data_IF_822897782593
#
_entry.id   IF_822897782593
#
_cell.length_a   1.000
_cell.length_b   1.000
_cell.length_c   1.000
_cell.angle_alpha   90.00
_cell.angle_beta   90.00
_cell.angle_gamma   90.00
#
_symmetry.space_group_name_H-M   'P 1'
#
loop_
_entity.id
_entity.type
_entity.pdbx_description
1 polymer ?
#
# COMPACT_ATOMS: atom_id res chain seq x y z
N UNK A 1 -7.27 -18.27 -28.51
CA UNK A 1 -5.48 -17.89 -28.40
C UNK A 1 -5.49 -18.75 -27.30
N UNK A 2 -5.28 -20.04 -27.43
CA UNK A 2 -4.98 -21.14 -25.91
C UNK A 2 -4.03 -21.12 -25.64
N UNK A 3 -3.51 -20.66 -24.50
CA UNK A 3 -1.76 -20.37 -23.64
C UNK A 3 -2.05 -22.19 -23.08
N UNK A 4 -0.88 -23.13 -23.22
CA UNK A 4 -0.74 -23.79 -22.45
C UNK A 4 0.72 -23.60 -21.38
N UNK A 5 0.65 -23.69 -20.51
CA UNK A 5 1.92 -23.83 -19.02
C UNK A 5 1.87 -24.80 -19.29
N UNK A 6 2.96 -24.86 -19.62
CA UNK A 6 4.22 -26.37 -19.53
C UNK A 6 4.39 -26.53 -17.78
N UNK A 7 4.12 -27.62 -17.87
CA UNK A 7 3.91 -28.58 -16.04
C UNK A 7 5.68 -28.39 -15.77
N UNK A 8 5.61 -28.82 -14.66
CA UNK A 8 7.21 -28.57 -13.65
C UNK A 8 7.53 -29.72 -14.15
N UNK A 9 8.56 -30.16 -14.17
CA UNK A 9 9.47 -31.19 -14.68
C UNK A 9 10.47 -31.66 -13.16
N UNK A 10 10.93 -32.90 -13.22
CA UNK A 10 11.80 -33.24 -12.15
C UNK A 10 13.18 -32.25 -12.58
N UNK A 11 14.03 -31.60 -13.36
CA UNK A 11 14.53 -30.98 -13.66
C UNK A 11 14.37 -29.63 -12.75
N UNK A 12 13.00 -29.01 -12.89
CA UNK A 12 12.78 -27.61 -12.86
C UNK A 12 12.56 -27.58 -10.68
N UNK A 13 12.70 -29.20 -10.06
CA UNK A 13 12.19 -29.08 -8.98
C UNK A 13 13.63 -29.19 -8.35
N UNK A 14 14.53 -30.33 -8.92
CA UNK A 14 16.16 -30.78 -8.66
C UNK A 14 17.04 -29.34 -8.46
N UNK A 15 16.58 -28.51 -9.55
CA UNK A 15 18.05 -27.47 -10.28
C UNK A 15 17.03 -26.46 -10.68
N UNK A 16 16.29 -25.83 -9.31
CA UNK A 16 15.64 -24.31 -10.00
C UNK A 16 16.67 -23.41 -10.54
N UNK A 17 16.41 -22.86 -11.21
CA UNK A 17 16.83 -21.32 -11.54
C UNK A 17 17.07 -20.51 -10.78
N UNK A 18 16.17 -20.32 -10.05
CA UNK A 18 15.84 -19.17 -8.42
C UNK A 18 16.08 -20.07 -7.59
N UNK A 19 16.88 -19.34 -6.27
CA UNK A 19 16.48 -19.57 -4.98
C UNK A 19 14.66 -19.57 -4.64
N UNK A 20 14.44 -21.09 -3.68
CA UNK A 20 13.32 -20.60 -3.66
C UNK A 20 12.93 -20.42 -1.97
N UNK A 21 12.39 -19.17 -1.78
CA UNK A 21 12.46 -18.69 -0.24
C UNK A 21 11.52 -20.06 0.06
N UNK A 22 12.56 -20.72 1.49
CA UNK A 22 11.30 -21.52 2.70
C UNK A 22 10.44 -20.30 3.12
N UNK A 23 9.39 -21.07 2.81
CA UNK A 23 7.94 -20.56 3.35
C UNK A 23 7.69 -20.91 4.35
N UNK A 24 8.61 -20.44 6.24
CA UNK A 24 8.40 -20.89 7.33
C UNK A 24 6.85 -20.30 7.66
N UNK A 25 5.54 -22.08 7.12
CA UNK A 25 4.74 -21.32 7.61
C UNK A 25 4.41 -21.34 9.43
N UNK A 26 4.24 -20.46 10.21
CA UNK A 26 4.16 -20.65 11.68
C UNK A 26 2.61 -20.97 11.67
N UNK A 27 2.06 -21.02 10.94
CA UNK A 27 0.87 -21.56 11.14
C UNK A 27 -0.24 -22.61 9.70
N UNK A 28 0.06 -23.83 10.63
CA UNK A 28 -0.98 -24.42 9.39
C UNK A 28 -1.87 -24.82 8.59
N UNK A 29 -2.59 -23.69 8.83
CA UNK A 29 -3.49 -23.46 8.16
C UNK A 29 -3.57 -22.21 6.75
N UNK A 30 -4.11 -21.34 5.11
CA UNK A 30 -4.16 -20.80 4.67
C UNK A 30 -3.37 -19.39 5.45
N UNK A 31 -2.70 -18.93 5.01
CA UNK A 31 -1.93 -18.06 5.37
C UNK A 31 -3.46 -16.37 5.29
N UNK A 32 -3.56 -15.79 6.11
CA UNK A 32 -4.41 -14.56 6.60
C UNK A 32 -4.05 -13.90 5.53
N UNK A 33 -4.82 -13.11 4.63
CA UNK A 33 -4.24 -11.62 3.85
C UNK A 33 -4.96 -10.29 4.31
N UNK A 34 -4.61 -9.52 4.16
CA UNK A 34 -5.08 -8.13 4.68
C UNK A 34 -3.73 -7.38 5.17
N UNK A 35 -4.50 -6.02 6.42
CA UNK A 35 -3.74 -5.28 6.80
C UNK A 35 -4.23 -5.48 8.33
N UNK A 36 -3.44 -5.64 9.32
CA UNK A 36 -3.63 -6.23 10.31
C UNK A 36 -2.58 -5.31 12.02
N UNK A 37 -3.63 -4.75 13.01
CA UNK A 37 -2.42 -4.56 13.54
C UNK A 37 -1.61 -5.22 14.62
N UNK A 38 -0.46 -4.74 14.70
CA UNK A 38 0.72 -5.09 15.36
C UNK A 38 0.41 -5.01 16.99
N UNK A 39 -0.94 -4.48 17.69
CA UNK A 39 -1.01 -4.08 18.88
C UNK A 39 -0.18 -3.50 20.27
N UNK A 40 1.13 -2.88 19.56
CA UNK A 40 1.62 -1.72 19.62
C UNK A 40 1.50 -0.78 19.39
N UNK A 41 1.11 -0.17 18.81
CA UNK A 41 0.86 1.18 18.16
C UNK A 41 -0.65 2.05 18.10
N UNK A 42 -0.84 3.27 18.19
CA UNK A 42 -1.76 4.11 17.88
C UNK A 42 -2.12 3.87 16.56
N UNK A 43 -1.50 3.57 15.67
CA UNK A 43 -1.91 3.45 14.52
C UNK A 43 -2.98 1.86 13.88
N UNK A 44 -2.98 1.38 15.16
CA UNK A 44 -3.73 0.20 14.66
C UNK A 44 -5.50 0.28 15.08
N UNK A 45 -5.54 1.46 15.33
CA UNK A 45 -6.84 1.54 15.52
C UNK A 45 -7.75 2.32 14.44
N UNK A 46 -6.85 2.63 13.57
CA UNK A 46 -7.14 3.48 12.24
C UNK A 46 -7.28 2.52 10.99
N UNK A 47 -6.53 0.87 11.42
CA UNK A 47 -6.35 -0.18 10.17
C UNK A 47 -7.94 -0.48 9.64
N UNK A 48 -8.33 -0.78 8.39
CA UNK A 48 -8.84 -1.08 8.03
C UNK A 48 -9.13 -2.61 7.51
N UNK A 49 -9.76 -3.67 8.69
CA UNK A 49 -9.51 -4.87 8.90
C UNK A 49 -10.22 -5.62 7.61
N UNK A 50 -9.46 -6.69 6.81
CA UNK A 50 -10.39 -7.21 5.75
C UNK A 50 -9.46 -7.91 4.85
N UNK A 51 -9.55 -8.51 4.26
CA UNK A 51 -8.51 -9.11 2.91
C UNK A 51 -8.97 -8.37 1.40
N UNK A 52 -10.21 -7.57 1.46
CA UNK A 52 -10.65 -7.07 0.83
C UNK A 52 -10.09 -5.49 1.02
N UNK A 53 -10.83 -4.40 -0.40
CA UNK A 53 -10.88 -3.27 -0.15
C UNK A 53 -11.72 -2.80 -1.58
N UNK A 54 -12.62 -2.08 -1.26
CA UNK A 54 -13.53 -1.51 -2.38
C UNK A 54 -12.79 -0.07 -3.22
N UNK A 55 -12.76 -0.25 -4.38
CA UNK A 55 -12.42 0.93 -5.36
C UNK A 55 -13.37 1.88 -5.14
N UNK A 56 -12.45 3.47 -5.05
CA UNK A 56 -13.43 4.84 -3.94
C UNK A 56 -14.28 5.18 -5.17
N UNK A 57 -14.64 4.99 -6.57
CA UNK A 57 -15.13 5.32 -6.95
C UNK A 57 -16.47 4.11 -7.82
N UNK A 58 -15.81 3.40 -8.54
CA UNK A 58 -16.21 2.37 -8.53
C UNK A 58 -17.27 1.11 -7.94
N UNK A 59 -16.45 1.11 -6.92
CA UNK A 59 -17.23 -0.03 -5.66
C UNK A 59 -16.65 -1.41 -6.17
N UNK A 60 -16.24 -1.47 -7.08
CA UNK A 60 -15.33 -3.13 -7.27
C UNK A 60 -14.55 -3.22 -5.60
N UNK A 61 -14.79 -4.95 -5.40
CA UNK A 61 -13.52 -5.48 -4.63
C UNK A 61 -12.68 -5.43 -5.04
N UNK A 62 -11.27 -5.13 -4.30
CA UNK A 62 -10.00 -5.56 -4.47
C UNK A 62 -9.53 -6.52 -3.96
N UNK A 63 -8.62 -7.50 -3.99
CA UNK A 63 -8.45 -8.50 -3.15
C UNK A 63 -7.08 -8.17 -2.83
N UNK A 64 -6.74 -7.98 -1.55
CA UNK A 64 -5.57 -8.12 -1.12
C UNK A 64 -4.44 -9.50 -1.22
N UNK A 65 -3.18 -9.40 -1.26
CA UNK A 65 -2.82 -10.46 -1.74
C UNK A 65 -1.40 -11.04 -0.37
N UNK A 66 -1.30 -9.74 0.62
CA UNK A 66 -0.59 -9.91 1.49
C UNK A 66 -0.43 -10.07 2.79
N UNK A 67 0.07 -10.79 3.89
CA UNK A 67 -0.39 -10.52 5.22
C UNK A 67 0.52 -9.33 5.40
N UNK A 68 0.31 -8.09 5.74
CA UNK A 68 1.05 -7.02 6.37
C UNK A 68 0.39 -6.70 7.77
N UNK A 69 0.95 -5.89 8.86
CA UNK A 69 1.09 -5.17 9.86
C UNK A 69 1.56 -3.71 9.84
N UNK A 70 1.72 -3.29 11.18
CA UNK A 70 1.87 -2.24 11.11
C UNK A 70 3.62 -1.78 10.83
N UNK A 71 4.18 -2.90 10.75
CA UNK A 71 5.58 -3.09 11.04
C UNK A 71 6.16 -3.45 9.60
N UNK A 72 5.14 -3.20 8.45
CA UNK A 72 5.80 -3.93 7.51
C UNK A 72 6.46 -2.74 6.45
N UNK A 73 7.44 -2.71 5.82
CA UNK A 73 8.06 -2.21 4.99
C UNK A 73 8.49 -2.08 3.65
N UNK A 74 8.43 -1.53 2.80
CA UNK A 74 8.92 -1.43 1.68
C UNK A 74 7.10 -1.60 0.75
N UNK A 75 6.25 -0.49 1.46
CA UNK A 75 4.88 -0.66 1.10
C UNK A 75 4.07 0.20 0.66
N UNK A 76 3.08 -0.11 -0.75
CA UNK A 76 2.24 1.10 -0.43
C UNK A 76 0.61 1.09 -0.33
N UNK A 77 0.83 1.81 0.51
CA UNK A 77 -0.80 1.63 1.54
C UNK A 77 -1.23 3.09 0.74
N UNK A 78 -2.85 2.86 1.58
CA UNK A 78 -4.11 3.54 1.10
C UNK A 78 -4.56 4.32 2.35
N UNK A 79 -4.82 5.57 2.65
CA UNK A 79 -5.57 5.98 3.76
C UNK A 79 -6.95 6.43 2.50
N UNK A 80 -8.19 6.39 3.45
CA UNK A 80 -9.38 6.69 3.55
C UNK A 80 -9.76 7.78 4.16
N UNK A 81 -10.53 8.49 3.18
CA UNK A 81 -11.21 9.19 4.28
C UNK A 81 -12.88 8.71 4.13
N UNK A 82 -13.44 9.87 4.89
CA UNK A 82 -14.89 9.65 5.53
C UNK A 82 -15.75 9.68 4.25
N UNK A 83 -15.51 10.84 3.54
CA UNK A 83 -16.14 10.93 2.60
C UNK A 83 -16.06 10.36 1.14
N UNK A 84 -14.98 9.28 1.40
CA UNK A 84 -14.96 8.02 0.48
C UNK A 84 -13.65 8.33 -0.46
N UNK A 85 -13.12 10.00 -0.34
CA UNK A 85 -11.51 9.74 -0.94
C UNK A 85 -11.04 9.03 -0.51
N UNK A 86 -9.97 8.35 -1.47
CA UNK A 86 -8.86 8.18 -1.08
C UNK A 86 -7.42 8.47 -1.31
N UNK A 87 -6.24 8.33 -0.35
CA UNK A 87 -5.01 9.09 -1.14
C UNK A 87 -3.83 7.61 -0.96
N UNK A 88 -2.91 7.84 -2.08
CA UNK A 88 -2.26 6.40 -2.39
C UNK A 88 -0.71 7.17 -1.61
N UNK A 89 0.24 6.29 -1.44
CA UNK A 89 1.46 6.37 -1.04
C UNK A 89 2.44 5.30 -0.90
N UNK A 90 3.68 5.08 -0.92
CA UNK A 90 4.40 4.61 -0.61
C UNK A 90 5.44 4.89 0.47
N UNK A 91 5.80 3.74 1.49
CA UNK A 91 6.90 4.02 2.19
C UNK A 91 8.21 2.72 2.20
N UNK A 92 9.16 2.99 2.74
CA UNK A 92 10.18 2.22 2.53
C UNK A 92 10.77 1.81 3.90
N UNK A 93 9.97 2.80 5.00
CA UNK A 93 10.14 2.65 6.49
C UNK A 93 9.12 1.83 7.02
N UNK A 94 8.72 1.42 8.47
CA UNK A 94 7.61 0.55 8.90
C UNK A 94 6.13 1.82 8.41
N UNK A 95 5.15 1.01 7.93
CA UNK A 95 4.35 1.80 7.37
C UNK A 95 3.61 2.43 8.64
N UNK A 96 3.69 2.14 9.88
CA UNK A 96 3.29 3.12 11.35
C UNK A 96 4.08 4.53 11.38
N UNK A 97 5.32 4.48 10.69
CA UNK A 97 6.17 5.39 11.18
C UNK A 97 5.83 7.01 10.19
N UNK A 98 4.70 6.39 8.85
CA UNK A 98 4.59 7.36 7.95
C UNK A 98 2.58 7.40 8.34
N UNK A 99 1.92 6.26 8.75
CA UNK A 99 0.88 6.89 9.54
C UNK A 99 0.86 7.92 10.44
N UNK A 100 1.97 7.85 11.48
CA UNK A 100 2.11 8.63 12.34
C UNK A 100 2.28 9.96 12.06
N UNK A 101 3.21 10.38 10.65
CA UNK A 101 3.32 11.58 10.36
C UNK A 101 2.01 12.20 9.77
N UNK A 102 1.13 11.57 8.98
CA UNK A 102 0.37 11.87 7.99
C UNK A 102 -0.98 12.20 9.17
N UNK A 103 -1.07 11.30 10.44
CA UNK A 103 -1.66 11.81 11.16
C UNK A 103 -1.16 13.32 12.20
N UNK A 104 -0.12 13.29 12.26
CA UNK A 104 0.73 14.60 12.88
C UNK A 104 0.11 15.82 12.29
N UNK A 105 0.57 15.82 10.78
CA UNK A 105 0.03 16.82 9.69
C UNK A 105 -1.47 17.04 9.42
N UNK A 106 -2.38 16.28 9.89
CA UNK A 106 -3.40 16.71 9.79
C UNK A 106 -4.05 16.92 11.17
N UNK A 107 -3.42 16.40 12.03
CA UNK A 107 -4.11 17.29 13.56
C UNK A 107 -3.00 18.92 13.52
N UNK A 108 -2.57 19.23 13.01
CA UNK A 108 -1.34 20.37 13.66
C UNK A 108 -1.39 21.30 11.98
N UNK A 109 -2.47 21.13 10.92
CA UNK A 109 -2.24 21.52 9.89
C UNK A 109 -1.99 23.41 9.82
N UNK A 110 -1.43 23.58 8.79
CA UNK A 110 -0.95 25.11 8.69
C UNK A 110 -0.52 25.12 7.27
N UNK A 111 -1.04 26.05 6.75
CA UNK A 111 -0.81 26.75 5.15
C UNK A 111 0.20 26.99 4.80
N UNK A 112 1.02 26.48 4.14
CA UNK A 112 2.50 27.00 3.75
C UNK A 112 3.62 26.46 4.40
N UNK A 113 3.30 25.11 5.66
CA UNK A 113 4.28 24.73 5.91
C UNK A 113 4.42 23.39 5.83
N UNK A 114 5.46 22.35 6.54
CA UNK A 114 5.27 21.16 6.90
C UNK A 114 4.29 20.14 6.76
N UNK A 115 3.11 21.00 7.31
CA UNK A 115 2.04 19.96 7.53
C UNK A 115 1.14 19.90 6.01
N UNK A 116 1.10 21.30 5.22
CA UNK A 116 0.15 21.66 4.15
C UNK A 116 0.93 20.10 3.31
N UNK A 117 0.05 19.27 3.41
CA UNK A 117 -0.19 18.12 2.43
C UNK A 117 -1.27 18.19 1.80
N UNK A 118 -1.36 17.14 0.77
CA UNK A 118 -2.53 17.20 -0.01
C UNK A 118 -3.93 16.68 0.84
N UNK A 119 -3.27 15.76 1.79
CA UNK A 119 -4.03 14.58 2.81
C UNK A 119 -4.51 15.73 3.71
N UNK A 120 -3.90 16.59 4.54
CA UNK A 120 -4.35 17.55 5.38
C UNK A 120 -5.01 19.00 5.73
N UNK A 121 -4.88 19.07 3.97
CA UNK A 121 -5.35 19.80 3.35
C UNK A 121 -6.81 19.65 2.92
N UNK A 122 -7.23 18.30 3.20
CA UNK A 122 -8.51 17.82 2.44
C UNK A 122 -9.01 17.80 4.18
N UNK A 123 -8.49 17.10 4.44
CA UNK A 123 -9.23 17.08 6.06
C UNK A 123 -9.56 18.32 6.89
N UNK A 124 -8.84 19.59 6.41
CA UNK A 124 -9.20 20.55 7.30
C UNK A 124 -10.15 21.34 6.13
N UNK A 125 -9.93 21.36 5.08
CA UNK A 125 -11.73 22.01 3.71
C UNK A 125 -12.71 21.07 4.40
N UNK A 126 -12.81 20.10 4.35
CA UNK A 126 -14.33 19.42 4.54
C UNK A 126 -14.11 19.45 6.12
N UNK A 127 -13.86 20.12 7.16
CA UNK A 127 -14.00 19.62 8.71
C UNK A 127 -13.66 18.24 9.03
N UNK A 128 -12.97 17.38 8.54
CA UNK A 128 -12.65 15.85 8.86
C UNK A 128 -11.82 16.19 10.11
N UNK A 129 -11.83 15.17 10.68
CA UNK A 129 -10.81 14.63 12.01
C UNK A 129 -9.55 13.31 11.61
N UNK A 130 -8.56 13.91 12.28
CA UNK A 130 -7.51 12.50 12.51
C UNK A 130 -7.85 11.36 13.11
N UNK A 131 -9.16 11.48 13.64
CA UNK A 131 -9.79 9.99 13.96
C UNK A 131 -10.41 9.11 13.31
N UNK A 132 -10.75 10.25 12.22
CA UNK A 132 -11.87 9.58 11.31
C UNK A 132 -11.14 9.02 10.23
N UNK A 133 -9.88 9.38 10.06
CA UNK A 133 -8.76 8.52 9.22
C UNK A 133 -8.69 6.98 8.92
N UNK A 134 -8.86 6.25 8.21
CA UNK A 134 -8.30 4.93 7.97
C UNK A 134 -7.31 4.81 7.19
N UNK A 135 -6.66 3.50 7.12
CA UNK A 135 -5.81 2.83 6.43
C UNK A 135 -5.92 1.79 6.25
N UNK A 136 -4.65 1.61 5.06
CA UNK A 136 -4.65 -0.17 4.98
C UNK A 136 -3.51 0.15 3.82
N UNK A 137 -2.49 -0.92 3.94
CA UNK A 137 -1.54 -2.02 2.20
C UNK A 137 -2.26 -2.56 1.41
N UNK A 138 -1.80 -1.55 0.33
CA UNK A 138 -2.49 -2.49 -0.82
C UNK A 138 -1.26 -3.58 -1.39
N UNK A 139 0.02 -3.52 -1.37
CA UNK A 139 1.01 -4.18 -1.62
C UNK A 139 2.11 -4.03 -1.21
N UNK A 140 2.75 -4.93 -0.77
CA UNK A 140 4.19 -4.94 -0.06
C UNK A 140 5.18 -5.39 -1.23
N UNK A 141 6.23 -4.48 -1.31
CA UNK A 141 7.36 -5.39 -2.24
C UNK A 141 8.07 -6.34 -1.42
N UNK A 142 8.45 -7.18 -2.07
CA UNK A 142 9.65 -7.87 -1.92
C UNK A 142 11.06 -8.21 -2.36
N UNK A 143 11.86 -8.20 -1.98
CA UNK A 143 12.91 -8.23 -3.27
C UNK A 143 12.90 -9.39 -4.01
N UNK A 144 13.28 -9.56 -5.38
CA UNK A 144 13.44 -10.12 -6.12
C UNK A 144 14.49 -11.17 -5.62
N UNK A 145 14.72 -12.42 -5.92
CA UNK A 145 15.63 -13.65 -5.76
C UNK A 145 16.68 -12.92 -6.99
N UNK A 146 16.54 -12.18 -8.05
CA UNK A 146 17.98 -12.11 -8.61
C UNK A 146 18.14 -10.19 -8.26
N UNK A 147 17.91 -10.03 -7.15
CA UNK A 147 18.10 -8.46 -6.74
C UNK A 147 17.52 -7.48 -7.76
N UNK A 148 17.55 -6.21 -7.57
CA UNK A 148 16.91 -5.44 -8.69
C UNK A 148 16.86 -3.78 -7.87
N UNK A 149 16.24 -2.78 -8.13
CA UNK A 149 15.60 -1.72 -7.78
C UNK A 149 14.62 -1.38 -7.38
N UNK A 150 14.44 -1.87 -5.75
CA UNK A 150 13.31 -1.93 -4.95
C UNK A 150 12.54 -0.33 -4.75
N UNK A 151 13.20 0.27 -4.94
CA UNK A 151 12.82 1.89 -4.41
C UNK A 151 12.32 2.27 -6.28
N UNK A 152 12.96 1.88 -7.13
CA UNK A 152 12.16 1.62 -8.32
C UNK A 152 11.01 1.25 -8.54
N UNK A 153 10.85 0.32 -8.57
CA UNK A 153 9.74 -0.76 -8.36
C UNK A 153 8.73 -0.25 -7.35
N UNK A 154 8.98 -0.05 -6.47
CA UNK A 154 7.67 0.54 -4.75
C UNK A 154 7.14 1.79 -5.73
N UNK A 155 7.98 2.85 -6.50
CA UNK A 155 7.29 4.02 -7.26
C UNK A 155 6.81 3.71 -8.38
N UNK A 156 7.08 2.85 -9.03
CA UNK A 156 6.33 1.78 -10.38
C UNK A 156 4.58 1.56 -9.87
N UNK A 157 5.10 0.97 -8.99
CA UNK A 157 3.78 0.28 -7.75
C UNK A 157 2.85 1.49 -7.54
N UNK A 158 3.33 2.42 -6.60
CA UNK A 158 2.78 3.71 -6.22
C UNK A 158 2.02 4.61 -7.46
N UNK A 159 2.93 4.92 -8.50
CA UNK A 159 2.14 5.11 -9.52
C UNK A 159 0.81 4.09 -10.27
N UNK A 160 1.15 2.51 -10.50
CA UNK A 160 0.10 1.69 -10.71
C UNK A 160 -0.82 2.00 -9.84
N UNK A 161 -0.92 1.89 -8.27
CA UNK A 161 -2.34 1.94 -7.88
C UNK A 161 -2.87 3.38 -7.56
N UNK A 162 -2.20 4.91 -7.85
CA UNK A 162 -3.13 5.98 -8.13
C UNK A 162 -3.74 6.04 -9.08
N UNK A 163 -3.33 5.16 -10.00
CA UNK A 163 -4.04 5.48 -11.71
C UNK A 163 -5.20 3.94 -11.35
N UNK A 164 -5.20 3.13 -11.07
CA UNK A 164 -5.89 1.89 -10.48
C UNK A 164 -7.17 2.14 -9.65
N UNK A 165 -6.76 3.05 -8.59
CA UNK A 165 -7.59 3.54 -7.65
C UNK A 165 -8.56 4.71 -7.91
N UNK A 166 -7.78 5.35 -8.65
CA UNK A 166 -8.50 6.77 -9.16
C UNK A 166 -8.17 8.08 -8.09
N UNK A 167 -7.37 7.92 -7.93
CA UNK A 167 -6.94 8.39 -6.41
C UNK A 167 -6.29 10.51 -6.66
N UNK A 168 -6.59 10.63 -8.12
CA UNK A 168 -6.12 11.82 -8.66
C UNK A 168 -6.96 13.09 -8.10
N UNK A 169 -6.56 14.06 -7.35
CA UNK A 169 -7.85 15.36 -7.20
C UNK A 169 -8.12 15.54 -8.80
N UNK A 170 -9.31 16.15 -8.62
CA UNK A 170 -10.44 16.18 -7.64
C UNK A 170 -11.26 14.84 -6.89
N UNK A 171 -11.14 13.91 -7.59
CA UNK A 171 -11.76 12.51 -7.66
C UNK A 171 -11.05 11.49 -6.07
N UNK A 172 -10.00 12.42 -5.99
CA UNK A 172 -9.27 11.91 -4.93
C UNK A 172 -8.10 12.77 -4.18
N UNK A 173 -7.19 12.09 -3.09
CA UNK A 173 -6.48 13.09 -2.44
C UNK A 173 -4.78 13.09 -2.99
N UNK A 174 -4.74 12.58 -3.87
CA UNK A 174 -3.24 12.67 -4.70
C UNK A 174 -3.20 13.99 -5.87
N UNK A 175 -2.31 14.62 -5.40
CA UNK A 175 -2.06 15.63 -6.17
C UNK A 175 -1.45 15.55 -7.44
N UNK A 176 -0.33 14.36 -7.50
CA UNK A 176 0.45 14.44 -8.75
C UNK A 176 0.89 12.57 -8.22
N UNK A 177 1.10 12.14 -9.52
CA UNK A 177 2.22 10.73 -9.91
C UNK A 177 3.14 10.80 -10.94
N UNK A 178 4.20 10.27 -10.89
CA UNK A 178 5.38 10.38 -11.51
C UNK A 178 5.14 9.04 -12.65
N UNK A 179 5.53 9.52 -13.46
CA UNK A 179 5.68 8.46 -14.67
C UNK A 179 7.64 7.99 -14.48
N UNK A 180 8.22 8.91 -14.26
CA UNK A 180 9.65 9.12 -13.99
C UNK A 180 10.06 7.40 -14.02
N UNK A 181 9.92 6.68 -12.90
CA UNK A 181 9.91 5.25 -12.66
C UNK A 181 9.89 3.86 -13.54
N UNK A 182 9.20 4.56 -15.04
CA UNK A 182 9.32 3.92 -15.84
C UNK A 182 10.38 4.19 -17.26
N UNK A 183 10.63 5.01 -16.89
CA UNK A 183 11.46 5.91 -18.49
C UNK A 183 13.18 5.24 -18.39
N UNK A 184 13.51 4.50 -17.36
CA UNK A 184 15.05 3.75 -17.71
C UNK A 184 16.42 4.16 -17.77
N UNK A 185 16.18 5.83 -17.08
CA UNK A 185 17.51 6.48 -16.70
C UNK A 185 18.18 5.73 -15.29
#
# INVERSE_FOLDING_TARGET
MFCYTRGRTLKDTLCPSDSQEKKEYRFMGKPKKGTFPCLNCICCASIVKGNTVSHPTKGTQIKLRHYTTCESKFVVYCLKCPCGLAYIGQTIRAVKDRIKEHRGNIRNFKMGTASDTSVSRHFHAEGHNVSQLKWLVLEQIKMPNRGGDMRKTLAQKEAYWIRKMNTMAPIGMNDHWSIIPFLGY
#
